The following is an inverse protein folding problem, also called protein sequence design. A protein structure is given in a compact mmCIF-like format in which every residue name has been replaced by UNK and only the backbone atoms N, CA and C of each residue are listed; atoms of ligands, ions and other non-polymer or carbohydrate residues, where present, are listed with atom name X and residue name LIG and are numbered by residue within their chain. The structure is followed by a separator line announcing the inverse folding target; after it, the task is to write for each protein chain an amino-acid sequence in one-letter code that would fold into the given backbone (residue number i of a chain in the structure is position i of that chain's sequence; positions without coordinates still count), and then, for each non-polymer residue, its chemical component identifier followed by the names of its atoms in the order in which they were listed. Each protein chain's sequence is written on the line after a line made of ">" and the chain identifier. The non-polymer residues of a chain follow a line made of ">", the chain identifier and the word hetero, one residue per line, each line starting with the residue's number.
data_IF_440609511054
#
_entry.id   IF_440609511054
#
_cell.length_a   1.000
_cell.length_b   1.000
_cell.length_c   1.000
_cell.angle_alpha   90.00
_cell.angle_beta   90.00
_cell.angle_gamma   90.00
#
_symmetry.space_group_name_H-M   'P 1'
#
loop_
_entity.id
_entity.type
_entity.pdbx_description
1 polymer ?
#
# COMPACT_ATOMS: atom_id res chain seq x y z
N UNK A 1 -7.86 1.43 -16.44
CA UNK A 1 -8.61 0.32 -15.41
C UNK A 1 -10.11 0.67 -15.88
N UNK A 2 -10.88 -0.67 -16.41
CA UNK A 2 -12.14 -0.22 -16.90
C UNK A 2 -12.82 -1.09 -15.65
N UNK A 3 -13.91 0.43 -15.52
CA UNK A 3 -14.94 0.37 -15.05
C UNK A 3 -16.02 0.33 -15.32
N UNK A 4 -16.91 -0.48 -15.01
CA UNK A 4 -18.52 -0.48 -15.35
C UNK A 4 -19.31 0.11 -13.80
N UNK A 5 -20.52 0.80 -14.20
CA UNK A 5 -21.18 1.50 -13.17
C UNK A 5 -22.72 0.87 -13.68
N UNK A 6 -23.66 0.36 -12.30
CA UNK A 6 -24.66 -0.10 -12.30
C UNK A 6 -25.52 0.69 -11.03
N UNK A 7 -26.92 1.15 -11.35
CA UNK A 7 -27.91 1.32 -10.36
C UNK A 7 -28.16 0.33 -9.71
N UNK A 8 -28.66 0.43 -8.36
CA UNK A 8 -28.67 -0.94 -7.44
C UNK A 8 -29.74 -1.77 -7.92
N UNK A 9 -30.54 -1.29 -8.46
CA UNK A 9 -31.87 -2.19 -9.27
C UNK A 9 -31.29 -3.07 -10.12
N UNK A 10 -30.56 -2.70 -11.21
CA UNK A 10 -29.75 -2.72 -12.08
C UNK A 10 -28.81 -4.10 -11.95
N UNK A 11 -28.13 -3.86 -10.77
CA UNK A 11 -27.05 -4.58 -10.06
C UNK A 11 -27.37 -5.72 -9.64
N UNK A 12 -29.18 -5.93 -8.68
CA UNK A 12 -30.14 -7.01 -8.92
C UNK A 12 -30.55 -7.82 -9.65
N UNK A 13 -30.32 -7.07 -10.91
CA UNK A 13 -30.70 -8.29 -12.09
C UNK A 13 -29.56 -8.61 -13.24
N UNK A 14 -28.36 -8.11 -12.44
CA UNK A 14 -27.03 -8.47 -13.32
C UNK A 14 -26.07 -9.01 -12.12
N UNK A 15 -26.56 -9.83 -11.17
CA UNK A 15 -25.54 -10.21 -10.42
C UNK A 15 -24.66 -11.08 -10.72
N UNK A 16 -25.18 -12.15 -11.50
CA UNK A 16 -24.00 -13.39 -12.08
C UNK A 16 -22.50 -12.50 -13.18
N UNK A 17 -23.57 -11.48 -13.98
CA UNK A 17 -22.48 -10.85 -14.81
C UNK A 17 -21.46 -9.71 -14.20
N UNK A 18 -21.47 -9.33 -13.20
CA UNK A 18 -20.78 -8.26 -12.70
C UNK A 18 -19.99 -9.11 -11.99
N UNK A 19 -20.27 -10.29 -11.06
CA UNK A 19 -19.07 -11.27 -10.71
C UNK A 19 -18.11 -11.35 -11.55
N UNK A 20 -18.71 -11.91 -12.55
CA UNK A 20 -17.71 -12.66 -14.16
C UNK A 20 -16.66 -11.44 -14.51
N UNK A 21 -17.38 -10.29 -14.66
CA UNK A 21 -16.86 -9.42 -15.06
C UNK A 21 -15.89 -8.78 -13.78
N UNK A 22 -15.84 -8.65 -12.72
CA UNK A 22 -15.17 -8.29 -11.29
C UNK A 22 -13.58 -9.42 -11.36
N UNK A 23 -14.39 -10.85 -11.71
CA UNK A 23 -13.36 -12.16 -12.23
C UNK A 23 -12.44 -11.53 -13.34
N UNK A 24 -12.54 -10.63 -14.16
CA UNK A 24 -12.26 -10.31 -15.52
C UNK A 24 -11.05 -9.47 -15.23
N UNK A 25 -11.35 -8.53 -13.98
CA UNK A 25 -10.18 -7.30 -13.56
C UNK A 25 -11.07 -6.05 -13.92
N UNK A 26 -12.36 -6.17 -13.87
CA UNK A 26 -13.00 -5.44 -14.39
C UNK A 26 -13.66 -4.59 -12.85
N UNK A 27 -13.55 -3.22 -12.75
CA UNK A 27 -14.19 -2.94 -11.59
C UNK A 27 -15.63 -2.07 -11.62
N UNK A 28 -16.49 -2.88 -10.74
CA UNK A 28 -18.09 -3.06 -10.71
C UNK A 28 -18.24 -2.00 -9.95
N UNK A 29 -19.17 -0.72 -10.38
CA UNK A 29 -19.08 -0.03 -9.29
C UNK A 29 -20.53 0.14 -8.88
N UNK A 30 -21.40 -0.30 -7.96
CA UNK A 30 -23.11 -0.27 -7.44
C UNK A 30 -23.55 1.64 -7.10
N UNK A 31 -24.24 2.28 -7.69
CA UNK A 31 -24.58 3.37 -6.93
C UNK A 31 -26.02 3.08 -6.49
N UNK A 32 -26.28 3.99 -5.19
CA UNK A 32 -27.62 3.77 -4.46
C UNK A 32 -28.12 5.79 -5.13
N UNK A 33 -29.37 5.76 -5.46
CA UNK A 33 -29.47 7.67 -5.34
C UNK A 33 -28.65 8.22 -6.76
N UNK A 34 -27.73 7.61 -7.78
CA UNK A 34 -27.13 8.29 -7.97
C UNK A 34 -25.65 8.70 -7.69
N UNK A 35 -25.19 7.97 -6.48
CA UNK A 35 -24.26 7.90 -5.32
C UNK A 35 -23.39 6.66 -5.82
N UNK A 36 -21.72 7.08 -6.10
CA UNK A 36 -21.22 5.52 -5.64
C UNK A 36 -21.30 4.94 -4.23
N UNK A 37 -21.68 3.78 -3.93
CA UNK A 37 -22.33 3.15 -2.71
C UNK A 37 -21.33 1.71 -2.52
N UNK A 38 -21.06 0.95 -3.43
CA UNK A 38 -20.61 -0.14 -3.32
C UNK A 38 -19.27 -0.25 -4.71
N UNK A 39 -17.75 -0.81 -4.75
CA UNK A 39 -17.06 -1.42 -5.16
C UNK A 39 -17.16 -3.14 -5.24
N UNK A 40 -17.55 -3.14 -6.40
CA UNK A 40 -17.05 -4.85 -6.21
C UNK A 40 -16.04 -5.35 -7.33
N UNK A 41 -14.47 -5.72 -6.51
CA UNK A 41 -13.39 -6.22 -7.59
C UNK A 41 -13.42 -7.67 -7.17
N UNK A 42 -12.39 -8.07 -7.95
CA UNK A 42 -11.27 -10.09 -7.32
C UNK A 42 -11.20 -9.61 -6.24
N UNK A 43 -11.04 -10.66 -5.39
CA UNK A 43 -10.74 -10.61 -4.46
C UNK A 43 -9.26 -10.47 -4.23
N UNK A 44 -8.47 -11.25 -5.35
CA UNK A 44 -6.75 -10.82 -5.56
C UNK A 44 -6.75 -9.51 -5.82
N UNK A 45 -7.18 -8.74 -6.23
CA UNK A 45 -7.27 -7.26 -6.42
C UNK A 45 -7.40 -6.84 -5.03
N UNK A 46 -8.41 -6.75 -4.21
CA UNK A 46 -8.68 -6.42 -2.67
C UNK A 46 -7.14 -7.02 -2.10
N UNK A 47 -6.73 -8.11 -1.80
CA UNK A 47 -5.66 -8.15 -1.20
C UNK A 47 -4.14 -7.61 -1.41
N UNK A 48 -4.12 -7.22 -2.84
CA UNK A 48 -3.10 -6.28 -3.61
C UNK A 48 -3.14 -5.37 -3.30
N UNK A 49 -4.53 -4.83 -2.97
CA UNK A 49 -4.66 -3.32 -2.33
C UNK A 49 -4.32 -3.22 -0.91
N UNK A 50 -5.24 -4.24 0.19
CA UNK A 50 -4.58 -4.24 1.21
C UNK A 50 -2.91 -4.52 1.62
N UNK A 51 -2.33 -5.22 0.45
CA UNK A 51 -1.15 -5.56 1.21
C UNK A 51 -0.14 -4.07 0.95
N UNK A 52 -0.87 -3.24 -0.45
CA UNK A 52 0.06 -2.23 -0.40
C UNK A 52 -0.36 -1.24 0.40
N UNK A 53 -1.67 -0.97 1.01
CA UNK A 53 -1.85 0.05 1.73
C UNK A 53 -1.42 0.13 2.88
N UNK A 54 -1.18 -1.49 3.67
CA UNK A 54 -0.25 -1.60 4.84
C UNK A 54 1.34 -1.30 4.53
N UNK A 55 1.61 -1.77 3.74
CA UNK A 55 3.53 -0.95 3.05
C UNK A 55 3.66 0.29 3.08
N UNK A 56 2.08 0.70 3.12
CA UNK A 56 2.72 2.72 2.83
C UNK A 56 2.41 3.03 4.57
N UNK A 57 1.51 2.40 4.69
CA UNK A 57 1.61 3.14 6.76
C UNK A 57 3.22 2.55 7.25
N UNK A 58 3.66 1.72 7.37
CA UNK A 58 5.27 1.70 7.37
C UNK A 58 6.24 2.68 7.01
N UNK A 59 6.41 3.41 7.96
CA UNK A 59 7.44 4.44 7.94
C UNK A 59 8.56 4.20 7.06
N UNK A 60 8.48 4.91 5.93
CA UNK A 60 9.75 4.71 5.02
C UNK A 60 10.92 4.05 5.55
N UNK A 61 11.45 2.56 5.06
CA UNK A 61 12.36 1.96 5.50
C UNK A 61 13.86 2.84 5.15
N UNK A 62 13.54 3.80 4.37
CA UNK A 62 14.41 5.44 4.28
C UNK A 62 14.23 5.93 5.63
N UNK A 63 13.22 6.76 6.19
CA UNK A 63 12.65 7.44 7.52
C UNK A 63 13.13 6.75 8.72
N UNK A 64 12.90 5.42 8.97
CA UNK A 64 13.54 4.68 9.89
C UNK A 64 15.04 4.32 9.81
N UNK A 65 15.50 4.31 8.70
CA UNK A 65 16.99 4.08 8.78
C UNK A 65 17.58 5.41 8.84
N UNK A 66 17.19 6.72 8.73
CA UNK A 66 17.67 7.63 8.77
C UNK A 66 17.48 8.07 10.00
N UNK A 67 16.42 7.92 11.11
CA UNK A 67 16.49 7.66 12.11
C UNK A 67 17.57 7.35 13.49
N UNK A 68 17.38 5.86 12.97
CA UNK A 68 18.27 4.93 13.27
C UNK A 68 20.04 5.54 13.14
N UNK A 69 20.10 6.10 12.16
CA UNK A 69 21.56 6.51 11.40
C UNK A 69 22.16 7.70 12.17
N UNK A 70 21.13 8.51 12.90
CA UNK A 70 21.70 9.57 13.61
C UNK A 70 21.80 9.11 14.97
N UNK A 71 21.62 8.24 15.76
CA UNK A 71 21.13 7.99 17.27
C UNK A 71 22.87 7.19 17.69
N UNK A 72 24.06 6.78 16.67
CA UNK A 72 24.84 5.93 17.19
C UNK A 72 26.00 6.59 15.88
N UNK A 73 27.00 7.21 17.08
CA UNK A 73 28.12 8.11 16.27
C UNK A 73 28.07 9.50 16.07
N UNK A 74 28.95 9.80 17.37
CA UNK A 74 29.37 11.45 17.42
C UNK A 74 30.68 11.24 16.72
N UNK A 75 30.53 12.32 16.55
CA UNK A 75 32.38 12.90 15.88
C UNK A 75 33.54 12.37 17.26
N UNK A 76 33.12 12.66 17.90
CA UNK A 76 34.06 12.55 19.21
C UNK A 76 34.34 10.49 19.27
N UNK A 77 33.24 10.07 19.23
CA UNK A 77 33.18 8.58 19.26
C UNK A 77 34.14 7.75 17.75
N UNK A 78 34.11 8.46 16.79
CA UNK A 78 34.70 8.40 15.64
C UNK A 78 36.37 8.85 16.11
N UNK A 79 36.56 9.82 16.40
CA UNK A 79 38.02 10.34 16.79
C UNK A 79 38.72 9.64 17.73
N UNK A 80 38.05 8.73 18.76
CA UNK A 80 38.35 7.33 19.61
C UNK A 80 38.74 6.47 18.81
N UNK A 81 37.89 6.00 18.31
CA UNK A 81 38.61 4.93 17.23
C UNK A 81 39.64 4.55 16.51
N UNK A 82 39.96 5.96 15.70
CA UNK A 82 40.96 5.88 14.75
C UNK A 82 41.99 6.88 15.74
N UNK A 83 42.02 7.69 17.03
CA UNK A 83 43.35 7.23 17.87
C UNK A 83 43.56 6.07 18.44
N UNK A 84 43.00 5.10 18.44
CA UNK A 84 43.66 3.98 19.12
C UNK A 84 44.39 2.81 17.77
N UNK A 85 44.25 3.19 16.54
CA UNK A 85 44.93 2.67 15.49
C UNK A 85 46.07 3.25 15.18
N UNK A 86 46.98 4.06 15.99
CA UNK A 86 48.23 5.13 15.68
C UNK A 86 49.10 4.92 17.37
N UNK A 87 49.31 3.67 17.55
CA UNK A 87 50.24 3.13 18.64
C UNK A 87 51.35 2.83 17.43
N UNK A 88 52.29 3.99 17.19
CA UNK A 88 53.91 3.26 16.52
C UNK A 88 54.64 2.37 16.83
N UNK A 89 55.22 1.37 16.75
CA UNK A 89 56.28 0.65 17.06
C UNK A 89 57.32 0.76 16.86
#
# INVERSE_FOLDING_TARGET
>A
MNSVTYGSEQARLNWRDMLDAALRGTRVIIERYGKPTVVMMSYEEYELLNRRAASAEAPSVIEARNHANQSWVSQAEIDEIFADVHHPV
#
